data_IF_434450638903
#
_entry.id   IF_434450638903
#
_cell.length_a   1.000
_cell.length_b   1.000
_cell.length_c   1.000
_cell.angle_alpha   90.00
_cell.angle_beta   90.00
_cell.angle_gamma   90.00
#
_symmetry.space_group_name_H-M   'P 1'
#
loop_
_entity.id
_entity.type
_entity.pdbx_description
1 polymer ?
#
# COMPACT_ATOMS: atom_id res chain seq x y z
N UNK A 1 7.71 -14.33 0.24
CA UNK A 1 8.36 -13.67 0.83
C UNK A 1 8.04 -13.33 2.49
N UNK A 2 9.37 -13.19 2.84
CA UNK A 2 8.86 -12.82 4.85
C UNK A 2 7.96 -11.59 4.55
N UNK A 3 7.75 -10.63 3.87
CA UNK A 3 7.96 -9.14 4.11
C UNK A 3 6.15 -9.05 4.09
N UNK A 4 6.01 -9.96 3.05
CA UNK A 4 4.37 -10.00 2.52
C UNK A 4 3.42 -10.84 4.06
N UNK A 5 4.00 -12.01 4.29
CA UNK A 5 3.58 -12.80 5.37
C UNK A 5 3.25 -12.34 6.30
N UNK A 6 4.45 -11.40 6.77
CA UNK A 6 4.17 -10.43 7.82
C UNK A 6 3.01 -8.90 7.41
N UNK A 7 3.24 -8.65 6.40
CA UNK A 7 2.49 -7.67 6.49
C UNK A 7 0.95 -8.45 6.51
N UNK A 8 0.15 -10.13 5.63
CA UNK A 8 -0.55 -10.67 6.25
C UNK A 8 -1.02 -10.74 7.49
N UNK A 9 -0.25 -10.82 8.75
CA UNK A 9 -0.01 -11.71 10.15
C UNK A 9 -0.91 -10.06 10.69
N UNK A 10 -0.30 -8.25 10.45
CA UNK A 10 -0.87 -7.64 10.98
C UNK A 10 -2.33 -6.98 10.37
N UNK A 11 -2.52 -7.53 9.27
CA UNK A 11 -4.31 -7.49 8.66
C UNK A 11 -4.71 -8.27 9.74
N UNK A 12 -4.73 -9.99 9.56
CA UNK A 12 -5.27 -10.75 10.49
C UNK A 12 -5.29 -10.07 11.86
N UNK A 13 -4.27 -9.96 12.42
CA UNK A 13 -4.46 -9.27 13.69
C UNK A 13 -4.74 -8.23 13.93
N UNK A 14 -4.71 -7.18 13.44
CA UNK A 14 -4.90 -5.19 13.24
C UNK A 14 -6.02 -4.73 12.29
N UNK A 15 -6.86 -5.48 11.72
CA UNK A 15 -7.29 -4.62 10.41
C UNK A 15 -7.62 -3.14 10.11
N UNK A 16 -8.16 -3.20 11.71
CA UNK A 16 -8.85 -1.88 11.60
C UNK A 16 -7.67 -0.47 11.53
N UNK A 17 -6.44 -0.78 11.65
CA UNK A 17 -5.47 -0.05 11.10
C UNK A 17 -5.03 0.31 9.88
N UNK A 18 -4.88 -0.62 9.38
CA UNK A 18 -4.49 -0.46 7.85
C UNK A 18 -6.12 -0.01 7.23
N UNK A 19 -7.20 -0.84 7.60
CA UNK A 19 -8.65 -0.21 7.05
C UNK A 19 -8.75 1.43 6.75
N UNK A 20 -8.08 2.21 8.02
CA UNK A 20 -8.49 3.16 8.12
C UNK A 20 -7.40 3.88 7.27
N UNK A 21 -6.63 3.01 6.83
CA UNK A 21 -5.39 4.17 5.82
C UNK A 21 -6.04 4.04 4.38
N UNK A 22 -5.97 2.65 4.35
CA UNK A 22 -6.73 2.27 2.83
C UNK A 22 -8.07 3.18 2.54
N UNK A 23 -8.83 3.62 3.50
CA UNK A 23 -10.30 4.28 3.27
C UNK A 23 -9.65 5.90 2.87
N UNK A 24 -8.97 6.44 3.49
CA UNK A 24 -8.01 7.83 2.87
C UNK A 24 -7.84 7.69 1.26
N UNK A 25 -7.05 6.75 1.33
CA UNK A 25 -6.08 6.40 -0.14
C UNK A 25 -7.02 6.25 -1.52
N UNK A 26 -8.39 5.74 -0.83
CA UNK A 26 -9.43 5.32 -1.84
C UNK A 26 -10.17 6.77 -1.81
N UNK A 27 -10.26 7.13 -1.10
CA UNK A 27 -10.92 8.67 -1.07
C UNK A 27 -9.93 9.69 -2.18
N UNK A 28 -8.62 9.53 -1.99
CA UNK A 28 -8.04 10.84 -2.91
C UNK A 28 -8.15 10.44 -4.17
N UNK A 29 -7.84 8.98 -4.63
CA UNK A 29 -7.77 8.63 -5.87
C UNK A 29 -6.58 9.15 -6.85
N UNK A 30 -5.96 9.74 -6.46
CA UNK A 30 -4.54 9.80 -6.86
C UNK A 30 -3.53 8.77 -7.37
N UNK A 31 -3.59 7.83 -6.44
CA UNK A 31 -2.58 6.19 -6.79
C UNK A 31 -3.76 4.88 -6.95
N UNK A 32 -3.04 4.18 -7.52
CA UNK A 32 -3.35 2.75 -7.58
C UNK A 32 -2.93 1.72 -7.23
N UNK A 33 -3.22 0.73 -6.63
CA UNK A 33 -3.26 -0.40 -5.43
C UNK A 33 -2.34 -1.12 -7.16
N UNK A 34 -1.05 -1.44 -7.21
CA UNK A 34 -0.66 -2.45 -8.11
C UNK A 34 0.24 -3.58 -7.49
N UNK A 35 0.31 -4.34 -8.19
CA UNK A 35 1.14 -5.95 -8.21
C UNK A 35 0.65 -6.71 -8.47
N UNK A 36 1.04 -8.14 -8.74
CA UNK A 36 1.06 -9.31 -8.82
C UNK A 36 0.08 -10.15 -7.81
N UNK A 37 -1.12 -10.44 -8.30
CA UNK A 37 -2.12 -10.98 -7.24
C UNK A 37 -1.37 -12.74 -7.03
N UNK A 38 -1.74 -13.08 -5.67
CA UNK A 38 -1.51 -14.01 -5.02
C UNK A 38 -2.61 -15.01 -4.75
N UNK A 39 -2.61 -16.07 -5.54
CA UNK A 39 -3.71 -16.92 -5.80
C UNK A 39 -5.10 -17.29 -4.72
N UNK A 40 -4.65 -16.76 -3.87
CA UNK A 40 -5.41 -17.28 -2.42
C UNK A 40 -5.95 -16.11 -1.57
N UNK A 41 -7.00 -16.37 -1.52
CA UNK A 41 -8.15 -15.29 -0.83
C UNK A 41 -8.27 -16.36 0.54
N UNK A 42 -8.23 -16.14 1.71
CA UNK A 42 -8.74 -17.15 2.76
C UNK A 42 -10.24 -16.07 3.27
N UNK A 43 -11.17 -16.73 3.59
CA UNK A 43 -12.39 -15.84 3.63
C UNK A 43 -12.66 -14.66 4.72
N UNK A 44 -11.87 -14.53 5.25
CA UNK A 44 -11.97 -13.50 6.33
C UNK A 44 -11.61 -12.56 6.54
N UNK A 45 -10.77 -12.02 5.28
CA UNK A 45 -10.27 -10.70 5.01
C UNK A 45 -11.54 -9.60 4.47
N UNK A 46 -11.98 -8.47 4.99
CA UNK A 46 -12.41 -7.22 4.08
C UNK A 46 -12.38 -7.45 2.99
N UNK A 47 -13.77 -6.90 2.14
CA UNK A 47 -13.46 -6.20 1.01
C UNK A 47 -13.04 -5.34 0.95
N UNK A 48 -12.42 -4.39 2.22
CA UNK A 48 -11.38 -3.22 1.83
C UNK A 48 -10.12 -3.77 1.74
N UNK A 49 -9.78 -4.84 2.31
CA UNK A 49 -8.48 -5.12 2.45
C UNK A 49 -8.08 -5.95 1.74
N UNK A 50 -8.90 -6.88 1.08
CA UNK A 50 -8.74 -8.10 0.60
C UNK A 50 -7.70 -7.72 -0.86
N UNK A 51 -7.71 -6.86 -1.22
CA UNK A 51 -6.48 -6.54 -2.69
C UNK A 51 -5.93 -5.99 -2.04
N UNK A 52 -5.20 -5.34 -0.92
CA UNK A 52 -4.35 -5.03 -0.27
C UNK A 52 -3.51 -6.42 0.17
N UNK A 53 -4.60 -7.96 0.87
CA UNK A 53 -3.97 -8.91 1.27
C UNK A 53 -3.26 -10.15 0.22
N UNK A 54 -4.08 -9.58 -0.89
CA UNK A 54 -3.69 -10.91 -1.95
C UNK A 54 -2.23 -10.38 -3.22
N UNK A 55 -1.84 -9.77 -2.72
CA UNK A 55 -1.05 -9.04 -3.24
C UNK A 55 0.38 -10.13 -3.10
N UNK A 56 1.22 -10.30 -4.11
CA UNK A 56 2.54 -10.84 -3.82
C UNK A 56 3.46 -9.86 -3.30
N UNK A 57 3.11 -8.71 -3.77
CA UNK A 57 4.40 -7.57 -3.73
C UNK A 57 3.39 -5.91 -3.63
N UNK A 58 3.68 -5.18 -3.20
CA UNK A 58 3.00 -3.73 -3.32
C UNK A 58 3.43 -2.88 -4.05
N UNK A 59 2.53 -2.08 -4.57
CA UNK A 59 3.12 -0.85 -5.46
C UNK A 59 2.33 0.28 -5.27
N UNK A 60 2.44 1.42 -5.50
CA UNK A 60 1.48 2.24 -5.64
C UNK A 60 1.84 3.51 -6.72
N UNK A 61 0.95 3.32 -8.06
CA UNK A 61 1.27 3.86 -9.68
C UNK A 61 0.27 5.42 -9.12
N UNK A 62 0.74 6.49 -9.60
CA UNK A 62 -0.55 7.72 -10.34
C UNK A 62 -0.23 7.51 -11.42
N UNK A 63 -1.34 7.81 -11.74
CA UNK A 63 -2.32 7.54 -13.24
C UNK A 63 -2.81 9.22 -13.37
N UNK A 64 -2.15 9.88 -13.65
CA UNK A 64 -2.96 11.20 -13.91
C UNK A 64 -3.40 11.59 -15.23
N UNK A 65 -4.97 12.04 -15.61
CA UNK A 65 -5.26 11.87 -16.62
C UNK A 65 -3.99 13.05 -17.89
N UNK A 66 -4.09 12.47 -19.16
CA UNK A 66 -3.30 13.48 -19.78
C UNK A 66 -4.40 14.48 -20.60
N UNK A 67 -4.88 15.42 -19.79
CA UNK A 67 -5.49 16.29 -20.33
C UNK A 67 -4.75 17.90 -19.50
N UNK A 68 -5.25 19.14 -19.82
CA UNK A 68 -5.43 20.33 -19.34
C UNK A 68 -4.45 20.20 -17.85
N UNK A 69 -5.01 19.59 -17.02
CA UNK A 69 -4.58 19.82 -15.88
C UNK A 69 -2.71 19.36 -15.32
N UNK A 70 -2.03 18.77 -16.82
CA UNK A 70 -1.19 18.83 -16.37
C UNK A 70 -0.16 19.58 -16.62
N UNK A 71 -0.66 20.72 -17.14
CA UNK A 71 0.13 22.00 -17.29
C UNK A 71 -0.52 22.73 -16.10
N UNK A 72 -1.02 22.42 -15.17
CA UNK A 72 -1.56 23.40 -14.08
C UNK A 72 -1.25 23.38 -13.13
N UNK A 73 -2.00 24.24 -11.64
CA UNK A 73 -1.20 24.42 -10.30
C UNK A 73 -2.37 23.28 -9.46
N UNK A 74 -3.36 22.66 -10.52
CA UNK A 74 -4.35 21.72 -9.77
C UNK A 74 -3.70 20.50 -9.89
N UNK A 75 -2.62 20.47 -10.84
CA UNK A 75 -2.02 19.07 -10.46
C UNK A 75 -1.06 18.58 -9.94
N UNK A 76 -0.06 19.95 -9.35
CA UNK A 76 0.83 20.04 -8.56
C UNK A 76 -0.20 19.84 -6.76
N UNK A 77 -1.37 20.43 -6.68
CA UNK A 77 -2.26 20.28 -5.06
C UNK A 77 -2.63 18.68 -5.38
N UNK A 78 -3.25 18.52 -6.42
CA UNK A 78 -3.11 17.19 -6.22
C UNK A 78 -2.37 16.02 -6.02
N UNK A 79 -0.95 16.18 -6.57
CA UNK A 79 0.50 15.42 -6.16
C UNK A 79 0.67 15.25 -4.86
N UNK A 80 0.10 16.66 -4.08
CA UNK A 80 0.60 16.65 -2.97
C UNK A 80 -0.31 16.30 -2.15
N UNK A 81 -1.24 16.37 -2.18
CA UNK A 81 -2.67 15.50 -1.41
C UNK A 81 -2.67 13.70 -1.58
N UNK A 82 -2.12 13.43 -2.63
CA UNK A 82 -1.70 12.34 -2.35
C UNK A 82 -0.68 11.86 -1.61
N UNK A 83 0.46 12.81 -1.76
CA UNK A 83 1.51 12.43 -0.93
C UNK A 83 1.69 12.38 0.70
N UNK A 84 0.28 13.39 0.82
CA UNK A 84 -0.39 13.51 2.78
C UNK A 84 -0.47 11.66 2.67
N UNK A 85 -1.77 11.79 1.75
CA UNK A 85 -2.15 10.01 1.92
C UNK A 85 -0.93 8.73 2.10
N UNK A 86 0.08 8.98 1.29
CA UNK A 86 1.24 8.16 0.91
C UNK A 86 1.78 7.75 2.58
N UNK A 87 2.25 9.48 3.58
CA UNK A 87 2.93 9.34 4.74
C UNK A 87 2.07 8.08 5.91
N UNK A 88 1.60 8.46 6.13
CA UNK A 88 0.84 7.23 6.90
C UNK A 88 0.83 5.65 6.14
N UNK A 89 0.77 5.64 5.62
CA UNK A 89 0.86 3.93 4.46
C UNK A 89 2.22 3.60 4.55
N UNK A 90 3.38 4.65 4.32
CA UNK A 90 4.57 4.72 4.22
C UNK A 90 5.05 4.48 5.63
N UNK A 91 4.60 4.89 6.80
CA UNK A 91 4.99 4.89 8.25
C UNK A 91 4.37 3.36 8.64
N UNK A 92 3.29 3.00 8.28
CA UNK A 92 2.52 1.60 8.49
C UNK A 92 3.85 0.53 7.81
N UNK A 93 4.43 0.52 6.33
CA UNK A 93 4.54 -0.38 5.96
C UNK A 93 6.29 -0.52 5.98
N UNK A 94 6.77 0.36 6.67
CA UNK A 94 7.86 0.95 7.82
C UNK A 94 7.83 -0.36 9.16
N UNK A 95 6.87 -0.17 9.39
CA UNK A 95 6.48 -0.77 10.83
C UNK A 95 6.54 -2.42 10.05
N UNK A 96 5.94 -2.78 9.50
CA UNK A 96 5.88 -4.38 8.69
C UNK A 96 7.08 -4.77 8.65
N UNK A 97 8.35 -3.88 8.12
CA UNK A 97 9.19 -4.16 7.72
C UNK A 97 10.18 -4.21 8.90
N UNK A 98 10.39 -3.69 9.99
CA UNK A 98 10.78 -3.64 11.37
C UNK A 98 10.72 -4.94 11.54
N UNK A 99 9.25 -5.82 11.37
CA UNK A 99 8.46 -6.47 12.47
C UNK A 99 9.13 -8.23 11.69
N UNK A 100 9.30 -7.82 10.46
CA UNK A 100 9.98 -8.68 9.65
C UNK A 100 11.06 -9.40 9.96
N UNK A 101 11.46 -10.47 9.76
CA UNK A 101 12.70 -11.29 10.53
C UNK A 101 13.72 -10.95 10.13
N UNK A 102 15.07 -10.57 10.25
CA UNK A 102 16.31 -10.09 9.44
C UNK A 102 17.37 -10.22 8.78
N UNK A 103 17.11 -11.50 9.33
CA UNK A 103 17.65 -12.25 7.47
C UNK A 103 17.37 -12.17 6.17
N UNK A 104 15.76 -11.69 6.56
CA UNK A 104 14.68 -11.55 5.30
C UNK A 104 15.31 -9.68 4.46
N UNK A 105 15.63 -9.08 5.60
CA UNK A 105 15.90 -7.89 5.41
C UNK A 105 17.04 -8.21 5.26
N UNK A 106 18.10 -8.76 5.99
CA UNK A 106 19.79 -8.43 5.03
C UNK A 106 20.23 -8.56 3.97
N UNK A 107 19.25 -9.59 3.49
CA UNK A 107 19.05 -10.43 1.94
C UNK A 107 18.35 -9.17 1.18
N UNK A 108 17.78 -8.18 1.40
CA UNK A 108 17.55 -7.28 0.31
C UNK A 108 18.43 -6.19 0.23
N UNK A 109 19.12 -6.39 1.74
CA UNK A 109 20.26 -4.47 1.54
C UNK A 109 20.99 -5.29 1.26
N UNK A 110 21.65 -6.43 0.65
CA UNK A 110 22.75 -7.73 0.38
C UNK A 110 22.69 -7.26 -1.54
N UNK A 111 21.18 -7.11 -1.57
CA UNK A 111 21.10 -7.48 -3.71
C UNK A 111 21.60 -5.25 -3.58
#
# INVERSE_FOLDING_TARGET
>A
AALMETFRKQIDQHPQELEKLVRQFNRQQVFTLDGPEYARSKGQTSDLLRPWYQKKSLSLRWEGPLDERIFSPALAEDIIEGFKTLVPLYHYFNKIVALTPQQERTRGQDA
#
